data_IF_310202284543
#
_entry.id   IF_310202284543
#
_cell.length_a   1.000
_cell.length_b   1.000
_cell.length_c   1.000
_cell.angle_alpha   90.00
_cell.angle_beta   90.00
_cell.angle_gamma   90.00
#
_symmetry.space_group_name_H-M   'P 1'
#
loop_
_entity.id
_entity.type
_entity.pdbx_description
1 polymer ?
#
# COMPACT_ATOMS: atom_id res chain seq x y z
N UNK A 1 0.54 -12.87 -3.95
CA UNK A 1 2.21 -12.22 -4.89
C UNK A 1 3.04 -12.87 -4.29
N UNK A 2 4.10 -13.46 -4.71
CA UNK A 2 5.58 -14.06 -4.26
C UNK A 2 6.98 -13.23 -4.90
N UNK A 3 7.49 -12.84 -3.72
CA UNK A 3 9.25 -11.88 -3.68
C UNK A 3 10.09 -13.08 -4.67
N UNK A 4 9.76 -14.25 -3.97
CA UNK A 4 10.35 -15.46 -4.39
C UNK A 4 10.09 -16.59 -4.00
N UNK A 5 10.76 -18.15 -4.02
CA UNK A 5 9.93 -19.20 -3.26
C UNK A 5 9.31 -19.99 -2.10
N UNK A 6 9.87 -18.67 -1.65
CA UNK A 6 9.52 -18.57 0.39
C UNK A 6 8.27 -18.03 0.59
N UNK A 7 9.00 -16.50 0.43
CA UNK A 7 8.12 -15.22 0.93
C UNK A 7 7.06 -14.99 -0.38
N UNK A 8 5.62 -14.73 0.64
CA UNK A 8 4.77 -14.09 -0.70
C UNK A 8 3.78 -13.13 0.52
N UNK A 9 2.78 -12.64 -0.11
CA UNK A 9 2.34 -11.44 0.59
C UNK A 9 0.81 -11.84 -0.81
N UNK A 10 -0.67 -12.11 0.80
CA UNK A 10 -1.78 -11.64 0.38
C UNK A 10 -2.64 -11.14 1.21
N UNK A 11 -2.68 -9.46 -0.18
CA UNK A 11 -3.50 -8.61 0.48
C UNK A 11 -4.97 -8.73 1.00
N UNK A 12 -5.67 -8.42 1.42
CA UNK A 12 -6.93 -8.68 1.90
C UNK A 12 -8.04 -7.58 2.50
N UNK A 13 -8.90 -7.64 1.63
CA UNK A 13 -9.76 -6.39 2.57
C UNK A 13 -10.96 -7.29 3.46
N UNK A 14 -11.15 -6.72 4.64
CA UNK A 14 -12.18 -7.37 5.01
C UNK A 14 -13.44 -6.51 5.07
N UNK A 15 -14.94 -7.58 4.98
CA UNK A 15 -15.94 -6.30 5.25
C UNK A 15 -16.50 -6.17 6.54
N UNK A 16 -15.59 -5.56 7.39
CA UNK A 16 -16.03 -4.99 8.71
C UNK A 16 -16.43 -3.74 8.60
N UNK A 17 -17.10 -3.11 10.13
CA UNK A 17 -17.12 -1.64 10.26
C UNK A 17 -16.44 -1.53 11.45
N UNK A 18 -15.66 -0.52 11.23
CA UNK A 18 -14.61 -0.09 9.89
C UNK A 18 -14.14 -1.36 9.10
N UNK A 19 -14.25 -0.87 7.78
CA UNK A 19 -13.05 -1.86 7.20
C UNK A 19 -11.71 -1.94 7.47
N UNK A 20 -11.39 -3.24 7.03
CA UNK A 20 -10.07 -3.54 7.59
C UNK A 20 -9.65 -3.98 5.89
N UNK A 21 -8.32 -3.48 6.31
CA UNK A 21 -6.89 -3.82 5.14
C UNK A 21 -6.21 -4.87 6.30
N UNK A 22 -5.83 -5.74 5.88
CA UNK A 22 -4.95 -6.83 6.64
C UNK A 22 -4.53 -7.63 5.31
N UNK A 23 -2.86 -7.95 5.42
CA UNK A 23 -2.22 -8.78 5.00
C UNK A 23 -1.67 -9.92 5.21
N UNK A 24 -1.62 -11.07 4.50
CA UNK A 24 -1.40 -12.34 5.15
C UNK A 24 -0.19 -12.73 4.47
N UNK A 25 1.00 -12.90 5.15
CA UNK A 25 2.56 -13.39 5.04
C UNK A 25 2.41 -14.94 5.00
N UNK A 26 3.20 -15.06 4.31
CA UNK A 26 4.09 -16.78 3.63
C UNK A 26 5.32 -16.79 4.25
N UNK A 27 6.04 -17.47 4.34
CA UNK A 27 8.18 -17.37 4.36
C UNK A 27 8.09 -18.85 4.27
N UNK A 28 7.75 -19.83 4.38
CA UNK A 28 7.48 -21.02 3.87
C UNK A 28 6.71 -21.62 2.66
N UNK A 29 6.60 -20.64 0.90
CA UNK A 29 6.36 -21.17 -0.20
C UNK A 29 4.42 -21.41 0.01
N UNK A 30 4.40 -20.21 0.69
CA UNK A 30 2.50 -20.61 0.95
C UNK A 30 2.01 -21.89 1.47
N UNK A 31 3.08 -22.35 1.98
CA UNK A 31 2.21 -23.39 3.30
C UNK A 31 1.69 -23.05 4.44
N UNK A 32 1.90 -22.03 5.21
CA UNK A 32 1.61 -21.23 6.24
C UNK A 32 1.03 -19.40 5.79
N UNK A 33 0.01 -19.51 6.54
CA UNK A 33 -0.09 -17.54 6.27
C UNK A 33 -0.30 -17.21 7.50
N UNK A 34 0.21 -16.15 7.95
CA UNK A 34 0.03 -15.34 9.21
C UNK A 34 -0.81 -13.67 8.71
N UNK A 35 -1.29 -13.27 9.20
CA UNK A 35 -1.84 -11.94 9.66
C UNK A 35 -0.76 -11.05 9.90
N UNK A 36 -0.88 -10.45 9.29
CA UNK A 36 -0.04 -8.70 9.78
C UNK A 36 -0.83 -8.03 10.53
N UNK A 37 0.11 -6.86 11.29
CA UNK A 37 -0.88 -5.65 11.73
C UNK A 37 -2.28 -5.20 10.76
N UNK A 38 -3.09 -5.11 11.26
CA UNK A 38 -4.15 -4.84 10.69
C UNK A 38 -4.38 -2.80 9.78
N UNK A 39 -4.97 -2.24 9.17
CA UNK A 39 -4.65 -1.38 9.49
C UNK A 39 -6.39 -1.05 8.92
N UNK A 40 -7.14 -0.13 10.15
CA UNK A 40 -8.43 -0.04 10.02
C UNK A 40 -8.80 1.74 9.42
N UNK A 41 -9.81 1.90 7.90
CA UNK A 41 -9.66 2.85 7.41
C UNK A 41 -11.51 2.88 7.37
N UNK A 42 -11.48 4.34 7.66
CA UNK A 42 -12.67 4.88 7.27
C UNK A 42 -13.37 4.36 6.08
N UNK A 43 -14.23 3.84 5.38
CA UNK A 43 -14.66 3.14 4.09
C UNK A 43 -15.58 4.15 3.51
N UNK A 44 -16.14 5.24 4.33
CA UNK A 44 -16.88 6.06 4.03
C UNK A 44 -15.91 7.20 2.73
N UNK A 45 -16.70 7.01 1.40
CA UNK A 45 -16.46 8.13 0.54
C UNK A 45 -14.82 7.87 -0.07
N UNK A 46 -13.90 6.71 0.15
CA UNK A 46 -13.07 5.67 -0.29
C UNK A 46 -13.38 5.48 -1.62
N UNK A 47 -12.72 5.81 -2.82
CA UNK A 47 -12.93 5.85 -4.38
C UNK A 47 -12.08 4.55 -4.66
N UNK A 48 -10.86 4.08 -3.92
CA UNK A 48 -9.75 3.67 -4.85
C UNK A 48 -9.46 2.63 -3.41
N UNK A 49 -8.76 1.55 -3.69
CA UNK A 49 -8.16 0.63 -2.88
C UNK A 49 -6.90 0.14 -3.57
N UNK A 50 -5.80 1.21 -3.27
CA UNK A 50 -4.51 0.89 -4.09
C UNK A 50 -3.14 0.23 -2.71
N UNK A 51 -2.60 -0.44 -3.25
CA UNK A 51 -1.36 -0.95 -2.53
C UNK A 51 -0.46 -1.46 -3.51
N UNK A 52 1.08 -1.16 -3.25
CA UNK A 52 2.25 -1.76 -4.06
C UNK A 52 3.25 -2.62 -2.70
N UNK A 53 3.81 -3.03 -3.57
CA UNK A 53 4.82 -4.22 -2.56
C UNK A 53 6.22 -3.94 -3.34
N UNK A 54 6.74 -3.12 -3.40
CA UNK A 54 8.42 -3.06 -3.65
C UNK A 54 9.14 -4.65 -3.34
N UNK A 55 8.76 -4.73 -1.86
CA UNK A 55 9.35 -5.88 -1.35
C UNK A 55 9.01 -6.61 -0.52
N UNK A 56 8.98 -7.77 -0.14
CA UNK A 56 8.82 -8.65 0.98
C UNK A 56 8.89 -8.14 2.38
N UNK A 57 9.47 -7.11 2.28
CA UNK A 57 9.32 -5.65 3.28
C UNK A 57 8.87 -4.41 3.80
N UNK A 58 9.13 -3.96 2.02
CA UNK A 58 8.56 -2.35 1.79
C UNK A 58 7.25 -2.21 1.36
N UNK A 59 6.12 -2.08 1.51
CA UNK A 59 5.17 -2.23 1.48
C UNK A 59 4.22 -0.73 1.33
N UNK A 60 3.30 -0.45 0.83
CA UNK A 60 2.70 0.84 0.67
C UNK A 60 0.75 0.83 0.25
N UNK A 61 0.23 1.60 0.95
CA UNK A 61 -1.03 1.79 0.64
C UNK A 61 -1.88 2.85 0.90
N UNK A 62 -3.02 2.99 0.57
CA UNK A 62 -3.95 4.02 0.48
C UNK A 62 -4.59 4.14 0.85
N UNK A 63 -5.50 5.32 1.35
CA UNK A 63 -7.05 5.09 1.62
C UNK A 63 -7.50 6.60 1.26
N UNK A 64 -6.97 6.94 -0.03
CA UNK A 64 -7.28 8.32 -0.74
C UNK A 64 -6.51 9.54 0.13
N UNK A 65 -6.66 9.19 1.12
CA UNK A 65 -6.20 10.64 1.85
C UNK A 65 -4.55 10.15 2.36
N UNK A 66 -4.37 9.02 3.05
CA UNK A 66 -3.12 8.94 3.56
C UNK A 66 -1.83 7.89 2.91
N UNK A 67 -1.11 7.60 2.92
CA UNK A 67 -0.42 6.67 2.85
C UNK A 67 0.04 6.00 4.10
N UNK A 68 -0.22 4.22 4.27
CA UNK A 68 0.18 3.44 4.86
C UNK A 68 1.70 3.25 4.17
N UNK A 69 2.72 2.92 5.22
CA UNK A 69 4.11 2.89 5.28
C UNK A 69 4.65 1.98 5.93
N UNK A 70 5.09 0.60 5.08
CA UNK A 70 6.22 -0.33 6.76
C UNK A 70 7.17 -0.83 5.40
N UNK A 71 8.15 -1.28 6.60
CA UNK A 71 9.32 -0.96 6.03
C UNK A 71 9.82 -3.06 7.42
N UNK A 72 9.26 -3.48 7.75
CA UNK A 72 9.06 -4.58 8.38
C UNK A 72 8.01 -5.98 7.87
N UNK A 73 7.72 -6.05 6.96
CA UNK A 73 6.56 -7.00 6.25
C UNK A 73 5.17 -6.52 7.21
N UNK A 74 4.65 -5.49 7.73
CA UNK A 74 3.66 -4.98 8.32
C UNK A 74 3.45 -5.47 9.49
N UNK A 75 4.60 -5.55 10.11
CA UNK A 75 4.14 -5.52 11.85
C UNK A 75 4.21 -4.37 12.21
N UNK A 76 4.67 -2.89 11.69
CA UNK A 76 4.47 -1.67 11.88
C UNK A 76 3.92 -0.85 10.60
N UNK A 77 3.22 0.17 10.77
CA UNK A 77 2.48 0.91 10.05
C UNK A 77 3.24 2.55 10.34
N UNK A 78 3.80 3.43 8.99
CA UNK A 78 3.73 4.74 9.36
C UNK A 78 2.66 5.01 8.44
N UNK A 79 2.12 6.58 8.91
CA UNK A 79 1.15 7.08 8.06
C UNK A 79 1.96 8.42 8.08
N UNK A 80 1.97 8.73 6.28
CA UNK A 80 2.40 9.76 5.51
C UNK A 80 1.15 10.43 5.14
N UNK A 81 1.27 11.61 5.19
CA UNK A 81 -0.08 12.52 4.49
C UNK A 81 0.90 13.26 3.74
N UNK A 82 0.90 12.74 2.20
CA UNK A 82 0.98 13.42 0.99
C UNK A 82 0.52 14.86 0.48
N UNK A 83 1.36 15.71 -0.34
CA UNK A 83 1.00 16.90 -0.55
C UNK A 83 0.26 17.07 -1.70
N UNK A 84 -0.11 15.65 -1.89
CA UNK A 84 -1.14 16.23 -3.22
C UNK A 84 -2.31 14.78 -2.67
N UNK A 85 -3.70 15.84 -2.79
CA UNK A 85 -4.58 14.49 -3.09
C UNK A 85 -4.57 13.10 -3.52
N UNK A 86 -4.98 11.87 -2.77
CA UNK A 86 -4.83 10.65 -3.63
C UNK A 86 -6.19 10.17 -3.92
N UNK A 87 -7.08 11.04 -4.14
CA UNK A 87 -8.75 10.82 -4.23
C UNK A 87 -8.30 10.21 -6.11
N UNK A 88 -9.00 9.37 -6.42
CA UNK A 88 -8.74 8.85 -7.56
C UNK A 88 -7.45 8.45 -8.21
N UNK A 89 -6.75 7.99 -7.15
CA UNK A 89 -5.79 7.05 -7.47
C UNK A 89 -5.88 5.68 -8.79
N UNK A 90 -5.78 5.67 -9.55
CA UNK A 90 -6.29 4.65 -10.69
C UNK A 90 -5.20 3.45 -10.65
N UNK A 91 -3.92 4.25 -10.21
CA UNK A 91 -2.83 2.75 -9.75
C UNK A 91 -1.89 3.31 -8.99
N UNK A 92 -1.04 3.00 -7.98
CA UNK A 92 0.29 3.17 -7.46
C UNK A 92 1.03 2.46 -7.62
N UNK A 93 2.04 2.90 -7.50
CA UNK A 93 3.19 1.70 -8.07
C UNK A 93 4.54 2.02 -7.55
N UNK A 94 5.23 1.20 -6.34
CA UNK A 94 6.51 1.29 -5.72
C UNK A 94 7.52 0.79 -6.10
N UNK A 95 8.56 0.94 -6.81
CA UNK A 95 10.05 0.53 -7.28
C UNK A 95 11.05 0.35 -5.65
N UNK A 96 11.08 0.64 -4.99
CA UNK A 96 11.71 1.01 -3.67
C UNK A 96 10.67 1.63 -2.40
N UNK A 97 11.81 1.47 -1.66
CA UNK A 97 10.90 2.27 -0.52
C UNK A 97 10.91 4.19 -0.16
N UNK A 98 11.80 4.62 -1.28
CA UNK A 98 11.55 5.90 -1.76
C UNK A 98 11.04 6.27 -3.25
N UNK A 99 10.86 5.21 -4.12
CA UNK A 99 10.72 5.78 -5.48
C UNK A 99 9.61 4.96 -6.06
N UNK A 100 8.28 5.83 -6.04
CA UNK A 100 6.82 5.43 -6.53
C UNK A 100 6.49 6.30 -7.33
N UNK A 101 5.13 5.87 -8.07
CA UNK A 101 4.41 6.42 -8.88
C UNK A 101 2.63 6.70 -8.34
N UNK A 102 1.82 7.53 -8.70
CA UNK A 102 0.51 7.41 -8.67
C UNK A 102 -0.12 8.06 -9.83
N UNK A 103 -0.47 7.03 -10.66
CA UNK A 103 -1.80 7.72 -11.52
C UNK A 103 -2.75 7.50 -11.60
N UNK A 104 -3.49 9.02 -11.86
CA UNK A 104 -4.73 9.73 -11.75
C UNK A 104 -5.79 9.40 -12.31
N UNK A 105 -7.32 8.74 -12.58
CA UNK A 105 -8.06 8.56 -13.14
C UNK A 105 -7.89 9.69 -14.46
N UNK A 106 -7.79 10.99 -14.42
CA UNK A 106 -7.80 11.90 -14.83
C UNK A 106 -6.34 11.82 -16.24
N UNK A 107 -5.30 10.86 -16.39
CA UNK A 107 -4.28 10.55 -16.69
C UNK A 107 -3.02 11.64 -16.23
N UNK A 108 -3.29 11.75 -14.92
CA UNK A 108 -2.17 12.87 -14.30
C UNK A 108 -1.13 11.83 -14.31
N UNK A 109 -0.05 11.51 -14.51
CA UNK A 109 1.16 11.10 -13.57
C UNK A 109 1.87 11.69 -12.39
N UNK A 110 2.09 11.23 -11.12
CA UNK A 110 2.77 12.09 -10.12
C UNK A 110 4.04 10.80 -9.95
N UNK A 111 5.07 11.59 -9.15
CA UNK A 111 5.91 10.73 -9.38
C UNK A 111 6.40 11.76 -7.80
N UNK A 112 7.00 10.36 -6.99
CA UNK A 112 7.86 10.68 -5.67
C UNK A 112 9.00 10.09 -5.81
N UNK A 113 10.78 10.96 -4.84
CA UNK A 113 11.43 9.92 -5.05
C UNK A 113 12.71 9.87 -3.14
N UNK A 114 10.94 10.32 -2.14
CA UNK A 114 10.90 10.42 -1.12
C UNK A 114 9.75 9.47 -0.08
N UNK A 115 9.63 8.78 -0.53
CA UNK A 115 8.85 7.55 -0.23
C UNK A 115 7.35 8.37 -0.27
N UNK A 116 6.82 9.07 -0.79
CA UNK A 116 5.28 9.57 -0.64
C UNK A 116 5.06 10.80 -0.18
N UNK A 117 6.14 11.42 0.34
CA UNK A 117 5.70 12.78 1.18
C UNK A 117 5.61 13.58 0.07
N UNK A 118 6.84 13.79 -0.54
CA UNK A 118 6.31 14.95 -1.79
C UNK A 118 6.14 14.40 -3.18
N UNK A 119 5.26 14.73 -3.96
CA UNK A 119 4.95 14.30 -5.24
C UNK A 119 4.93 15.93 -6.47
N UNK A 120 5.57 15.06 -7.24
CA UNK A 120 5.61 16.09 -8.55
C UNK A 120 4.71 15.73 -9.80
N UNK A 121 4.20 16.06 -10.55
CA UNK A 121 3.94 15.85 -12.12
C UNK A 121 5.06 15.31 -12.65
N UNK A 122 4.99 14.02 -13.15
CA UNK A 122 5.92 13.77 -14.05
C UNK A 122 5.25 14.65 -15.59
#
# INVERSE_FOLDING_TARGET
MFFNQQDGVLPTWVDTNPGTFLVFCTSDGGNTWKPTTAITRDVQGVESQNWSFPSSTNWFVTDDKRLFVTNNSGQTWNIITPNISLQNVSELEFTSSTNGWALMKKGVLYHTTDGGHIWTKG
#
